data_IF_793687145132
#
_entry.id   IF_793687145132
#
_cell.length_a   1.000
_cell.length_b   1.000
_cell.length_c   1.000
_cell.angle_alpha   90.00
_cell.angle_beta   90.00
_cell.angle_gamma   90.00
#
_symmetry.space_group_name_H-M   'P 1'
#
loop_
_entity.id
_entity.type
_entity.pdbx_description
1 polymer ?
#
# COMPACT_ATOMS: atom_id res chain seq x y z
N UNK A 1 -10.44 -20.43 5.66
CA UNK A 1 -9.67 -21.36 7.56
C UNK A 1 -8.83 -19.57 7.73
N UNK A 2 -9.36 -18.66 8.72
CA UNK A 2 -8.22 -17.65 8.42
C UNK A 2 -8.10 -17.45 10.36
N UNK A 3 -8.90 -18.08 11.10
CA UNK A 3 -9.46 -18.78 12.69
C UNK A 3 -7.98 -18.89 13.10
N UNK A 4 -7.54 -19.52 12.50
CA UNK A 4 -6.67 -20.91 13.25
C UNK A 4 -4.51 -20.36 13.54
N UNK A 5 -4.47 -18.96 12.55
CA UNK A 5 -3.34 -18.84 12.78
C UNK A 5 -3.22 -17.57 13.48
N UNK A 6 -4.05 -17.05 13.60
CA UNK A 6 -3.71 -15.66 14.45
C UNK A 6 -3.74 -15.70 16.02
N UNK A 7 -3.50 -16.93 16.01
CA UNK A 7 -3.58 -17.63 18.24
C UNK A 7 -1.73 -17.46 18.23
N UNK A 8 -0.98 -17.57 17.65
CA UNK A 8 -0.01 -17.16 18.47
C UNK A 8 1.27 -15.97 17.86
N UNK A 9 0.98 -15.08 17.20
CA UNK A 9 1.69 -14.07 16.70
C UNK A 9 1.43 -12.79 17.85
N UNK A 10 2.19 -12.41 18.50
CA UNK A 10 2.28 -11.20 19.29
C UNK A 10 2.17 -9.89 18.49
N UNK A 11 0.91 -9.30 18.96
CA UNK A 11 0.55 -7.96 18.34
C UNK A 11 1.47 -7.05 17.78
N UNK A 12 2.55 -7.12 18.61
CA UNK A 12 3.59 -5.95 18.41
C UNK A 12 4.43 -6.77 17.01
N UNK A 13 4.36 -7.58 16.81
CA UNK A 13 5.21 -8.70 15.48
C UNK A 13 4.26 -8.33 14.19
N UNK A 14 2.82 -8.19 14.44
CA UNK A 14 2.02 -8.43 13.23
C UNK A 14 2.06 -6.46 12.81
N UNK A 15 1.86 -6.16 13.90
CA UNK A 15 2.30 -4.52 14.30
C UNK A 15 3.80 -3.81 12.95
N UNK A 16 4.57 -4.29 13.39
CA UNK A 16 5.64 -4.25 12.93
C UNK A 16 5.69 -4.79 11.39
N UNK A 17 5.24 -5.41 10.99
CA UNK A 17 5.08 -6.26 10.10
C UNK A 17 3.93 -5.62 8.94
N UNK A 18 3.14 -5.10 9.40
CA UNK A 18 2.12 -4.09 8.41
C UNK A 18 2.81 -2.55 8.33
N UNK A 19 3.76 -2.57 9.60
CA UNK A 19 4.35 -0.80 9.87
C UNK A 19 5.58 -1.08 8.57
N UNK A 20 6.37 -2.13 8.13
CA UNK A 20 7.42 -2.28 7.41
C UNK A 20 6.56 -2.16 6.08
N UNK A 21 5.56 -3.62 5.84
CA UNK A 21 4.98 -3.11 4.34
C UNK A 21 4.13 -1.48 4.12
N UNK A 22 3.55 -1.13 5.05
CA UNK A 22 3.59 0.49 4.44
C UNK A 22 4.49 1.23 4.13
N UNK A 23 5.55 1.13 5.05
CA UNK A 23 7.03 2.04 4.70
C UNK A 23 7.28 1.38 3.31
N UNK A 24 7.06 0.48 2.66
CA UNK A 24 7.79 -0.32 1.37
C UNK A 24 6.22 0.33 0.58
N UNK A 25 5.52 0.07 0.57
CA UNK A 25 4.39 0.46 -0.19
C UNK A 25 4.23 2.03 -0.70
N UNK A 26 4.68 2.88 0.67
CA UNK A 26 4.92 4.40 0.65
C UNK A 26 6.07 4.91 -0.45
N UNK A 27 7.15 4.28 -0.03
CA UNK A 27 8.26 4.34 -0.66
C UNK A 27 8.27 4.12 -2.10
N UNK A 28 7.23 3.14 -2.13
CA UNK A 28 6.71 3.25 -4.25
C UNK A 28 5.92 4.02 -4.58
N UNK A 29 5.03 4.30 -4.06
CA UNK A 29 3.87 5.76 -4.11
C UNK A 29 4.46 6.79 -4.48
N UNK A 30 5.41 6.80 -3.76
CA UNK A 30 6.87 8.41 -3.66
C UNK A 30 7.00 8.11 -5.18
N UNK A 31 8.29 6.90 -5.33
CA UNK A 31 8.54 6.75 -6.36
C UNK A 31 8.12 6.94 -7.82
N UNK A 32 6.98 6.90 -7.92
CA UNK A 32 5.48 6.56 -8.80
C UNK A 32 5.00 8.07 -9.13
N UNK A 33 5.34 8.98 -8.11
CA UNK A 33 5.05 10.42 -8.12
C UNK A 33 3.23 10.25 -7.44
N UNK A 34 2.85 9.77 -7.10
CA UNK A 34 1.18 9.36 -6.69
C UNK A 34 1.20 9.99 -5.03
N UNK A 35 -0.17 10.51 -5.13
CA UNK A 35 -0.95 11.14 -3.85
C UNK A 35 -1.13 10.05 -3.09
N UNK A 36 -0.98 9.83 -1.86
CA UNK A 36 -1.52 9.15 -0.95
C UNK A 36 -2.79 9.47 -0.44
N UNK A 37 -3.85 8.42 -0.53
CA UNK A 37 -5.46 9.15 -0.21
C UNK A 37 -5.41 8.49 1.37
N UNK A 38 -4.67 8.64 2.19
CA UNK A 38 -5.10 8.00 3.71
C UNK A 38 -5.55 6.32 3.94
N UNK A 39 -4.74 5.93 4.72
CA UNK A 39 -5.13 4.71 5.71
C UNK A 39 -6.09 4.97 6.03
N UNK A 40 -7.28 4.35 6.16
CA UNK A 40 -8.48 4.28 6.87
C UNK A 40 -8.55 2.48 7.47
N UNK A 41 -8.01 2.33 8.99
CA UNK A 41 -8.07 1.04 9.45
C UNK A 41 -7.16 0.08 8.39
N UNK A 42 -8.22 -0.60 7.89
CA UNK A 42 -7.90 -1.97 6.76
C UNK A 42 -7.81 -1.59 5.71
N UNK A 43 -7.63 -0.92 5.37
CA UNK A 43 -7.68 -0.68 3.48
C UNK A 43 -6.66 0.84 3.08
N UNK A 44 -5.73 0.51 2.41
CA UNK A 44 -4.44 1.59 1.76
C UNK A 44 -5.20 1.30 0.19
N UNK A 45 -5.33 3.06 0.22
CA UNK A 45 -5.69 3.46 -1.33
C UNK A 45 -4.86 4.57 -1.47
N UNK A 46 -4.52 4.35 -2.97
CA UNK A 46 -3.62 5.11 -3.86
C UNK A 46 -4.47 5.80 -4.78
N UNK A 47 -4.12 7.29 -5.16
CA UNK A 47 -5.09 7.79 -6.17
C UNK A 47 -3.71 8.57 -6.75
N UNK A 48 -4.20 8.35 -8.39
CA UNK A 48 -3.13 8.94 -9.48
C UNK A 48 -3.95 10.47 -10.51
N UNK A 49 -3.36 11.64 -10.09
CA UNK A 49 -3.75 12.41 -11.12
C UNK A 49 -4.67 13.39 -10.23
N UNK A 50 -4.81 13.59 -9.42
CA UNK A 50 -5.50 13.82 -8.13
C UNK A 50 -4.39 14.81 -7.33
N UNK A 51 -4.55 16.48 -6.96
CA UNK A 51 -5.16 17.12 -7.41
C UNK A 51 -4.61 17.45 -8.90
N UNK A 52 -3.28 17.05 -9.02
CA UNK A 52 -2.86 17.71 -10.75
C UNK A 52 -3.26 16.29 -10.71
N UNK A 53 -3.84 17.01 -11.96
CA UNK A 53 -4.06 15.67 -12.98
C UNK A 53 -2.63 15.53 -14.43
N UNK A 54 -2.65 14.04 -14.29
CA UNK A 54 -1.44 13.64 -15.26
C UNK A 54 -1.62 12.98 -16.28
N UNK A 55 -1.50 12.63 -17.32
CA UNK A 55 -2.10 11.51 -18.65
C UNK A 55 -1.31 10.69 -18.32
N UNK A 56 -0.68 9.87 -18.01
CA UNK A 56 0.17 8.52 -17.37
C UNK A 56 -0.58 8.18 -15.83
N UNK A 57 -2.25 8.59 -15.74
CA UNK A 57 -2.37 8.14 -13.92
C UNK A 57 -2.95 6.73 -14.48
N UNK A 58 -3.10 6.01 -15.37
CA UNK A 58 -3.72 5.03 -15.46
C UNK A 58 -2.48 4.02 -15.66
N UNK A 59 -1.09 4.58 -16.05
CA UNK A 59 -0.11 3.73 -16.17
C UNK A 59 0.86 3.87 -14.82
N UNK A 60 0.55 4.85 -14.32
CA UNK A 60 1.52 4.91 -12.86
C UNK A 60 0.53 4.03 -11.63
N UNK A 61 -0.45 3.87 -11.97
CA UNK A 61 -1.62 2.88 -10.96
C UNK A 61 -1.18 1.42 -11.40
N UNK A 62 -1.33 1.21 -12.88
CA UNK A 62 -0.86 -0.07 -12.85
C UNK A 62 0.34 -1.07 -12.87
N UNK A 63 1.00 -0.09 -12.64
CA UNK A 63 2.83 0.12 -12.40
C UNK A 63 2.79 -0.42 -11.44
N UNK A 64 1.96 0.50 -10.15
CA UNK A 64 2.02 0.69 -8.62
C UNK A 64 1.71 -1.36 -8.44
N UNK A 65 0.23 -1.48 -9.06
CA UNK A 65 -0.40 -2.69 -8.68
C UNK A 65 0.26 -3.57 -9.13
N UNK A 66 0.95 -3.98 -10.00
CA UNK A 66 2.21 -4.91 -10.54
C UNK A 66 3.26 -4.94 -9.76
N UNK A 67 4.08 -3.81 -9.09
CA UNK A 67 5.14 -4.06 -8.25
C UNK A 67 4.77 -4.57 -6.72
N UNK A 68 3.45 -4.08 -6.28
CA UNK A 68 3.16 -4.53 -5.36
C UNK A 68 2.17 -6.21 -5.03
N UNK A 69 2.05 -6.77 -6.37
CA UNK A 69 1.65 -8.10 -6.42
C UNK A 69 2.81 -8.73 -6.49
N UNK A 70 3.76 -8.06 -7.29
CA UNK A 70 5.20 -8.84 -7.40
C UNK A 70 5.91 -9.01 -6.30
N UNK A 71 5.96 -8.04 -4.94
CA UNK A 71 6.72 -7.97 -3.88
C UNK A 71 5.63 -9.17 -2.77
#
# INVERSE_FOLDING_TARGET
>A
GYTKRASDTAPAELVRFLDRLYTDLDALVDRHGLEKVKSSGDSYMVVSGVPIPRPDHLEALAHLALEIAAA
#
